data_IF_041590308703
#
_entry.id   IF_041590308703
#
_cell.length_a   1.000
_cell.length_b   1.000
_cell.length_c   1.000
_cell.angle_alpha   90.00
_cell.angle_beta   90.00
_cell.angle_gamma   90.00
#
_symmetry.space_group_name_H-M   'P 1'
#
loop_
_entity.id
_entity.type
_entity.pdbx_description
1 polymer ?
#
# COMPACT_ATOMS: atom_id res chain seq x y z
N UNK A 1 -18.42 -1.45 -13.86
CA UNK A 1 -18.49 -2.64 -15.01
C UNK A 1 -19.08 -3.83 -14.88
N UNK A 2 -19.53 -4.02 -15.15
CA UNK A 2 -20.35 -5.22 -15.50
C UNK A 2 -19.74 -6.55 -15.92
N UNK A 3 -19.59 -7.59 -14.86
CA UNK A 3 -19.18 -8.98 -15.30
C UNK A 3 -20.40 -9.95 -15.67
N UNK A 4 -20.39 -10.52 -16.48
CA UNK A 4 -21.37 -11.59 -16.86
C UNK A 4 -21.24 -12.55 -16.04
N UNK A 5 -19.88 -13.01 -14.44
CA UNK A 5 -19.81 -13.61 -13.97
C UNK A 5 -21.02 -13.95 -12.79
N UNK A 6 -21.94 -15.29 -13.32
CA UNK A 6 -22.94 -15.46 -12.10
C UNK A 6 -22.60 -15.71 -10.89
N UNK A 7 -23.69 -14.75 -10.67
CA UNK A 7 -23.67 -14.46 -8.57
C UNK A 7 -22.40 -13.91 -7.95
N UNK A 8 -21.77 -13.00 -9.01
CA UNK A 8 -20.58 -11.72 -8.56
C UNK A 8 -20.90 -10.80 -9.30
N UNK A 9 -20.28 -9.71 -8.73
CA UNK A 9 -20.09 -7.80 -8.79
C UNK A 9 -18.90 -7.50 -8.49
N UNK A 10 -18.48 -6.97 -9.62
CA UNK A 10 -17.30 -6.45 -9.17
C UNK A 10 -17.01 -5.01 -9.38
N UNK A 11 -16.78 -4.20 -8.52
CA UNK A 11 -17.00 -3.15 -7.89
C UNK A 11 -14.96 -2.56 -8.52
N UNK A 12 -14.83 -1.36 -9.20
CA UNK A 12 -13.49 -1.07 -9.35
C UNK A 12 -13.57 0.73 -9.09
N UNK A 13 -12.53 0.98 -9.37
CA UNK A 13 -12.27 2.29 -8.84
C UNK A 13 -10.84 2.84 -8.26
N UNK A 14 -10.55 3.90 -8.51
CA UNK A 14 -9.11 4.47 -8.14
C UNK A 14 -9.17 4.56 -6.83
N UNK A 15 -10.32 5.46 -6.62
CA UNK A 15 -10.30 5.84 -4.76
C UNK A 15 -10.69 4.71 -3.68
N UNK A 16 -9.87 4.16 -3.06
CA UNK A 16 -10.32 2.87 -2.38
C UNK A 16 -11.52 3.19 -1.51
N UNK A 17 -11.46 4.17 -0.76
CA UNK A 17 -12.00 5.21 0.22
C UNK A 17 -13.87 4.78 -0.64
N UNK A 18 -13.74 5.57 -1.38
CA UNK A 18 -15.28 5.48 -2.71
C UNK A 18 -15.27 4.13 -3.05
N UNK A 19 -14.64 2.69 -3.00
CA UNK A 19 -14.76 1.78 -3.45
C UNK A 19 -15.55 1.24 -2.52
N UNK A 20 -14.90 1.15 -0.96
CA UNK A 20 -15.40 0.40 0.04
C UNK A 20 -17.10 1.28 0.03
N UNK A 21 -17.01 2.59 0.41
CA UNK A 21 -18.37 2.79 0.71
C UNK A 21 -19.77 2.21 -0.77
N UNK A 22 -18.87 1.89 -1.28
CA UNK A 22 -20.10 1.59 -2.71
C UNK A 22 -19.81 -0.25 -2.57
N UNK A 23 -19.27 -0.66 -2.29
CA UNK A 23 -18.79 -2.53 -1.29
C UNK A 23 -20.30 -2.55 -0.37
N UNK A 24 -20.03 -1.79 0.40
CA UNK A 24 -21.22 -1.29 2.13
C UNK A 24 -22.18 -1.04 1.14
N UNK A 25 -22.08 0.04 0.64
CA UNK A 25 -23.75 0.53 0.67
C UNK A 25 -24.17 -0.47 -0.42
N UNK A 26 -24.16 -1.50 -1.51
CA UNK A 26 -24.71 -2.30 -2.22
C UNK A 26 -24.75 -3.80 -1.30
N UNK A 27 -24.06 -3.72 -0.45
CA UNK A 27 -24.27 -5.18 0.63
C UNK A 27 -25.35 -5.08 1.08
N UNK A 28 -25.55 -3.56 1.47
CA UNK A 28 -26.58 -3.51 2.50
C UNK A 28 -28.05 -3.44 1.68
N UNK A 29 -27.99 -2.49 0.32
CA UNK A 29 -29.03 -2.59 -0.82
C UNK A 29 -29.50 -4.21 -1.23
N UNK A 30 -28.39 -4.88 -1.38
CA UNK A 30 -29.01 -6.14 -1.74
C UNK A 30 -29.78 -7.18 -0.25
N UNK A 31 -28.96 -6.66 0.69
CA UNK A 31 -29.68 -7.24 2.12
C UNK A 31 -31.19 -6.85 2.14
N UNK A 32 -31.29 -5.52 2.15
CA UNK A 32 -32.37 -4.43 2.56
C UNK A 32 -33.81 -4.98 1.57
N UNK A 33 -33.42 -5.19 0.12
CA UNK A 33 -33.91 -5.22 -1.15
C UNK A 33 -34.72 -4.26 -1.68
N UNK A 34 -34.48 -3.00 -1.07
CA UNK A 34 -35.26 -2.00 -1.35
C UNK A 34 -34.29 -0.94 -2.03
N UNK A 35 -34.27 -1.18 -3.17
CA UNK A 35 -33.33 -0.58 -4.31
C UNK A 35 -33.84 0.58 -4.98
N UNK A 36 -34.42 1.97 -4.52
CA UNK A 36 -34.63 2.79 -5.54
C UNK A 36 -33.65 3.94 -5.28
N UNK A 37 -33.71 5.27 -6.14
CA UNK A 37 -32.87 6.28 -5.49
C UNK A 37 -32.55 6.79 -4.37
N UNK A 38 -33.69 7.34 -3.63
CA UNK A 38 -33.84 7.74 -2.62
C UNK A 38 -33.18 7.14 -1.41
N UNK A 39 -33.33 5.68 -1.82
CA UNK A 39 -32.54 4.54 -0.33
C UNK A 39 -31.32 4.37 -0.51
N UNK A 40 -30.56 4.62 -1.94
CA UNK A 40 -29.41 4.61 -2.47
C UNK A 40 -28.96 5.69 -1.83
N UNK A 41 -29.36 6.45 -1.55
CA UNK A 41 -29.13 7.98 -1.23
C UNK A 41 -28.48 8.17 0.15
N UNK A 42 -29.82 7.56 0.70
CA UNK A 42 -29.67 7.31 2.38
C UNK A 42 -28.68 6.49 2.54
N UNK A 43 -28.65 5.03 2.15
CA UNK A 43 -27.66 4.19 2.33
C UNK A 43 -25.96 4.72 2.28
N UNK A 44 -25.82 5.24 1.07
CA UNK A 44 -24.37 5.77 0.52
C UNK A 44 -23.72 6.68 1.90
N UNK A 45 -24.79 7.54 1.96
CA UNK A 45 -24.35 9.22 2.89
C UNK A 45 -24.33 8.45 4.48
N UNK A 46 -24.76 7.07 4.76
CA UNK A 46 -25.12 7.00 6.06
C UNK A 46 -23.65 6.14 6.04
N UNK A 47 -23.45 4.92 4.82
CA UNK A 47 -21.92 4.41 4.90
C UNK A 47 -21.04 5.47 5.32
N UNK A 48 -20.89 6.42 4.43
CA UNK A 48 -19.86 7.21 4.29
C UNK A 48 -19.51 8.02 5.37
N UNK A 49 -20.49 8.47 6.46
CA UNK A 49 -20.43 8.97 7.74
C UNK A 49 -19.60 7.73 8.85
N UNK A 50 -20.40 6.46 8.34
CA UNK A 50 -19.72 5.37 9.33
C UNK A 50 -18.36 5.02 8.93
N UNK A 51 -17.92 5.03 8.06
CA UNK A 51 -16.12 4.68 7.24
C UNK A 51 -15.84 6.08 7.48
N UNK A 52 -16.17 7.34 7.70
CA UNK A 52 -15.09 8.20 7.80
C UNK A 52 -14.68 7.86 9.77
N UNK A 53 -15.37 7.35 10.71
CA UNK A 53 -15.67 7.74 11.97
C UNK A 53 -14.43 6.03 11.90
N UNK A 54 -14.73 5.31 11.54
CA UNK A 54 -13.70 3.78 11.61
C UNK A 54 -12.63 4.10 10.88
N UNK A 55 -12.37 4.98 9.93
CA UNK A 55 -11.31 5.49 9.10
C UNK A 55 -10.30 6.28 10.28
N UNK A 56 -10.47 7.36 11.13
CA UNK A 56 -10.34 7.77 12.67
C UNK A 56 -9.62 6.85 13.44
N UNK A 57 -10.78 6.29 13.71
CA UNK A 57 -10.71 5.30 14.62
C UNK A 57 -9.65 4.23 14.64
N UNK A 58 -9.53 3.72 13.26
CA UNK A 58 -8.05 3.15 12.62
C UNK A 58 -6.98 3.94 12.89
N UNK A 59 -6.70 5.08 12.67
CA UNK A 59 -5.55 5.75 12.41
C UNK A 59 -5.12 6.06 14.09
N UNK A 60 -6.34 6.24 14.84
CA UNK A 60 -5.87 6.38 16.45
C UNK A 60 -5.36 4.88 17.09
N UNK A 61 -6.49 3.75 16.59
CA UNK A 61 -5.55 2.51 17.07
C UNK A 61 -3.94 2.37 16.47
N UNK A 62 -3.92 2.72 15.55
CA UNK A 62 -2.00 2.42 14.57
C UNK A 62 -1.14 3.26 15.82
N UNK A 63 -1.79 4.67 16.52
CA UNK A 63 -1.02 5.40 17.02
C UNK A 63 -0.49 5.35 18.46
N UNK A 64 -1.68 4.57 18.89
CA UNK A 64 -1.78 3.76 20.27
C UNK A 64 -0.93 2.86 20.58
N UNK A 65 -1.17 1.38 19.26
CA UNK A 65 -0.41 0.27 19.36
C UNK A 65 0.97 0.37 19.29
N UNK A 66 1.54 1.61 18.21
CA UNK A 66 2.96 2.00 18.10
C UNK A 66 3.10 2.16 19.31
N UNK A 67 2.42 3.43 20.25
CA UNK A 67 2.94 4.16 21.50
C UNK A 67 3.39 5.51 20.57
N UNK A 68 3.29 5.84 19.60
CA UNK A 68 3.46 7.22 19.28
C UNK A 68 2.17 8.08 19.00
N UNK A 69 2.73 9.60 20.07
CA UNK A 69 1.66 10.42 20.71
C UNK A 69 1.79 11.37 20.25
N UNK A 70 0.32 12.39 19.61
CA UNK A 70 1.25 14.14 19.52
C UNK A 70 1.23 14.04 17.62
N UNK A 71 0.82 13.07 17.15
CA UNK A 71 0.34 12.96 16.12
C UNK A 71 -0.77 14.00 15.50
N UNK A 72 -0.24 14.48 14.43
CA UNK A 72 -1.45 15.92 13.73
C UNK A 72 -3.04 14.61 13.36
N UNK A 73 -4.20 15.39 13.94
CA UNK A 73 -5.33 14.78 13.40
C UNK A 73 -5.49 14.28 12.04
N UNK A 74 -5.00 15.51 11.40
CA UNK A 74 -5.31 15.01 9.33
C UNK A 74 -4.04 13.53 9.17
N UNK A 75 -2.80 13.62 9.73
CA UNK A 75 -1.86 12.71 10.05
C UNK A 75 -2.68 11.10 10.15
N UNK A 76 -3.37 11.50 11.43
CA UNK A 76 -3.81 9.82 12.06
C UNK A 76 -5.16 10.10 11.10
N UNK A 77 -5.93 10.19 10.32
CA UNK A 77 -7.15 10.31 9.64
C UNK A 77 -6.49 9.67 8.19
N UNK A 78 -4.75 9.92 7.71
CA UNK A 78 -4.18 9.95 6.41
C UNK A 78 -3.90 8.07 6.57
N UNK A 79 -3.16 7.82 8.05
CA UNK A 79 -2.94 6.90 8.90
C UNK A 79 -4.02 5.12 8.67
N UNK A 80 -5.49 5.59 8.96
CA UNK A 80 -6.35 4.97 9.13
C UNK A 80 -6.74 4.69 7.69
N UNK A 81 -7.03 5.99 6.49
CA UNK A 81 -7.22 5.74 4.99
C UNK A 81 -6.66 4.37 4.40
N UNK A 82 -5.13 4.10 5.06
CA UNK A 82 -4.01 3.48 4.51
C UNK A 82 -4.99 1.77 4.75
N UNK A 83 -5.38 1.03 5.88
CA UNK A 83 -6.62 0.23 5.74
C UNK A 83 -7.13 -0.47 4.56
N UNK A 84 -7.56 0.51 4.32
CA UNK A 84 -8.03 -0.05 2.13
C UNK A 84 -6.91 0.29 1.37
N UNK A 85 -5.86 0.46 1.67
CA UNK A 85 -5.00 0.28 0.72
C UNK A 85 -3.96 -0.83 0.51
N UNK A 86 -4.30 -1.15 -0.58
CA UNK A 86 -3.00 -2.54 -1.21
C UNK A 86 -2.35 -2.12 -1.92
N UNK A 87 -0.96 -2.64 -1.41
CA UNK A 87 0.38 -2.34 -2.37
C UNK A 87 1.29 -3.33 -2.27
N UNK A 88 1.64 -3.77 -3.49
CA UNK A 88 1.76 -4.98 -3.61
C UNK A 88 2.30 -6.48 -2.87
N UNK A 89 0.64 -6.52 -2.70
CA UNK A 89 -0.01 -7.31 -2.14
C UNK A 89 0.21 -7.26 -0.69
N UNK A 90 0.24 -6.22 0.08
CA UNK A 90 0.54 -6.44 1.50
C UNK A 90 -0.42 -5.22 1.47
N UNK A 91 -1.04 -5.16 2.80
CA UNK A 91 -2.07 -3.80 3.45
C UNK A 91 -1.07 -2.58 3.75
N UNK A 92 -1.38 -1.58 3.49
CA UNK A 92 -0.34 -0.70 3.61
C UNK A 92 -0.46 -0.14 5.35
N UNK A 93 -1.33 -0.22 5.87
CA UNK A 93 -1.90 0.45 7.42
C UNK A 93 -0.81 -0.77 8.38
N UNK A 94 -1.18 -2.00 7.63
CA UNK A 94 -0.67 -3.10 8.72
C UNK A 94 1.06 -3.20 8.27
N UNK A 95 1.55 -2.67 7.27
CA UNK A 95 2.61 -2.90 7.07
C UNK A 95 3.36 -1.43 7.75
N UNK A 96 2.78 -0.67 7.72
CA UNK A 96 3.68 0.77 8.44
C UNK A 96 3.61 0.70 9.92
N UNK A 97 2.28 -0.30 9.99
CA UNK A 97 2.72 -0.66 11.76
C UNK A 97 3.49 -1.36 12.05
N UNK A 98 4.14 -2.36 11.71
CA UNK A 98 5.12 -3.47 11.42
C UNK A 98 6.62 -2.63 10.75
N UNK A 99 6.38 -1.82 10.05
CA UNK A 99 7.82 -1.41 9.75
C UNK A 99 7.99 -0.90 10.88
N UNK A 100 7.12 0.25 11.64
CA UNK A 100 7.55 0.98 12.90
C UNK A 100 7.79 0.00 13.84
N UNK A 101 7.63 -1.21 14.15
CA UNK A 101 7.63 -1.78 15.16
C UNK A 101 9.40 -2.12 14.83
N UNK A 102 9.80 -2.74 14.03
CA UNK A 102 10.95 -3.21 13.43
C UNK A 102 12.06 -1.45 13.47
N UNK A 103 11.46 -0.19 13.24
CA UNK A 103 12.33 0.57 13.37
C UNK A 103 12.64 0.94 14.95
N UNK A 104 11.64 0.85 15.61
CA UNK A 104 11.70 0.98 17.29
C UNK A 104 12.39 -0.48 17.85
N UNK A 105 12.56 -1.79 17.40
CA UNK A 105 13.59 -2.75 17.90
C UNK A 105 14.60 -2.16 17.49
N UNK A 106 15.48 -1.87 16.53
CA UNK A 106 16.68 -1.48 15.61
C UNK A 106 17.02 -0.47 16.34
N UNK A 107 16.13 0.78 16.56
CA UNK A 107 16.84 1.65 17.36
C UNK A 107 17.25 1.70 18.66
N UNK A 108 16.45 0.73 19.45
CA UNK A 108 16.57 0.47 20.57
C UNK A 108 18.21 -0.32 20.77
N UNK A 109 18.12 -1.27 19.67
CA UNK A 109 19.44 -2.10 19.85
C UNK A 109 21.06 -0.97 18.93
N UNK A 110 20.58 -0.24 18.72
CA UNK A 110 21.78 0.57 18.39
C UNK A 110 21.82 1.68 19.09
N UNK A 111 20.84 2.26 20.18
CA UNK A 111 21.00 3.37 20.79
C UNK A 111 20.73 4.74 20.46
N UNK A 112 19.55 4.54 19.13
CA UNK A 112 18.99 5.63 18.60
C UNK A 112 17.83 6.04 19.22
N UNK A 113 16.79 6.85 18.97
CA UNK A 113 15.79 8.01 19.41
C UNK A 113 14.48 6.66 19.06
N UNK A 114 14.13 5.68 19.76
CA UNK A 114 12.87 4.77 19.64
C UNK A 114 11.68 5.19 18.98
N UNK A 115 11.84 6.70 20.16
CA UNK A 115 9.70 7.07 19.32
C UNK A 115 10.45 7.83 18.25
N UNK A 116 11.13 8.39 18.54
CA UNK A 116 11.42 9.19 16.60
C UNK A 116 11.86 8.50 15.36
N UNK A 117 11.88 6.76 15.56
CA UNK A 117 12.02 5.55 14.92
C UNK A 117 10.85 5.38 14.59
N UNK A 118 9.91 5.06 15.30
CA UNK A 118 8.74 4.39 15.73
C UNK A 118 8.11 5.51 14.90
N UNK A 119 8.19 6.37 14.98
CA UNK A 119 7.26 7.91 14.63
C UNK A 119 7.37 7.85 12.79
N UNK A 120 8.80 7.78 12.72
CA UNK A 120 9.22 7.76 10.98
C UNK A 120 8.75 6.45 10.51
N UNK A 121 8.84 5.46 11.23
CA UNK A 121 8.16 3.87 10.52
C UNK A 121 6.63 4.00 10.37
N UNK A 122 6.09 4.64 10.87
CA UNK A 122 4.44 4.84 11.41
C UNK A 122 4.26 5.57 9.99
N UNK A 123 4.52 6.14 9.67
CA UNK A 123 4.28 7.73 8.35
C UNK A 123 5.21 7.44 7.58
N UNK A 124 5.84 6.86 7.10
CA UNK A 124 6.96 6.33 6.16
C UNK A 124 5.98 6.25 4.66
N UNK A 125 5.25 5.36 4.47
CA UNK A 125 4.29 5.53 3.28
C UNK A 125 2.84 6.19 3.16
N UNK A 126 2.90 7.01 4.22
CA UNK A 126 1.49 8.00 4.30
C UNK A 126 1.15 8.90 3.37
N UNK A 127 1.88 9.12 2.20
CA UNK A 127 1.45 9.65 0.99
C UNK A 127 0.33 8.45 -0.05
N UNK A 128 0.92 7.22 0.45
CA UNK A 128 -0.44 5.96 0.02
C UNK A 128 -2.03 6.37 -0.10
N UNK A 129 -1.29 7.10 1.22
CA UNK A 129 -3.19 7.40 1.51
C UNK A 129 -4.04 8.22 0.50
N UNK A 130 -3.54 8.95 -1.01
CA UNK A 130 -3.79 10.12 -1.40
C UNK A 130 -2.73 10.02 -2.93
N UNK A 131 -2.38 9.20 -3.13
CA UNK A 131 -1.41 9.11 -4.10
C UNK A 131 -2.29 8.93 -5.45
N UNK A 132 -3.48 8.61 -5.39
CA UNK A 132 -4.42 8.54 -6.65
C UNK A 132 -4.89 9.95 -6.50
N UNK A 133 -4.85 10.79 -5.70
CA UNK A 133 -5.35 11.88 -6.21
C UNK A 133 -4.68 13.05 -6.31
N UNK A 134 -2.97 12.51 -6.42
CA UNK A 134 -2.31 13.40 -6.09
C UNK A 134 -1.40 13.30 -7.25
N UNK A 135 -0.39 14.04 -8.00
CA UNK A 135 0.34 13.57 -9.01
C UNK A 135 2.02 13.78 -8.38
N UNK A 136 2.72 12.63 -8.21
CA UNK A 136 3.98 12.47 -7.68
C UNK A 136 4.36 11.28 -7.48
N UNK A 137 5.46 10.81 -6.79
CA UNK A 137 5.50 9.63 -5.69
C UNK A 137 4.83 9.76 -4.62
N UNK A 138 4.80 8.96 -4.00
CA UNK A 138 3.98 8.45 -2.36
C UNK A 138 4.79 9.50 -1.39
N UNK A 139 6.36 8.74 -1.84
CA UNK A 139 7.61 9.49 -0.59
C UNK A 139 7.51 10.97 -0.52
N UNK A 140 7.40 11.23 -1.79
CA UNK A 140 7.25 12.80 -1.60
C UNK A 140 6.09 13.38 -1.42
N UNK A 141 4.89 13.36 -1.94
CA UNK A 141 3.81 13.71 -1.30
C UNK A 141 3.26 13.51 0.19
N UNK A 142 3.72 12.03 0.67
CA UNK A 142 3.81 11.88 2.29
C UNK A 142 4.72 12.96 2.89
N UNK A 143 5.89 13.40 2.40
CA UNK A 143 6.91 14.35 2.83
C UNK A 143 6.20 15.82 3.30
N UNK A 144 5.77 16.30 2.09
CA UNK A 144 4.64 17.38 2.06
C UNK A 144 3.76 17.37 2.98
N UNK A 145 2.86 16.37 3.15
CA UNK A 145 1.80 16.08 4.30
C UNK A 145 2.52 16.14 5.64
N UNK A 146 3.29 15.53 5.88
CA UNK A 146 3.76 15.66 7.34
C UNK A 146 4.80 16.66 7.24
N UNK A 147 5.41 17.76 6.72
CA UNK A 147 5.80 18.83 6.74
C UNK A 147 4.38 19.82 7.08
N UNK A 148 3.47 19.71 6.29
CA UNK A 148 2.18 20.71 6.07
C UNK A 148 1.83 20.76 7.93
N UNK A 149 1.73 18.88 8.22
CA UNK A 149 0.86 19.19 9.52
C UNK A 149 2.11 19.09 10.99
N UNK A 150 3.25 19.78 10.20
CA UNK A 150 4.15 20.09 11.64
C UNK A 150 4.88 19.02 12.54
N UNK A 151 5.12 17.61 11.16
CA UNK A 151 6.38 17.24 11.43
C UNK A 151 7.33 17.69 11.41
N UNK A 152 8.42 17.30 12.25
CA UNK A 152 10.22 17.62 13.01
C UNK A 152 10.57 17.09 10.92
N UNK A 153 11.54 18.23 10.82
CA UNK A 153 12.37 17.74 9.44
C UNK A 153 13.40 16.38 9.08
N UNK A 154 13.41 15.93 10.82
CA UNK A 154 14.07 14.43 10.70
C UNK A 154 13.13 13.45 10.11
N UNK A 155 11.96 13.36 10.52
CA UNK A 155 10.37 12.95 10.00
C UNK A 155 9.85 12.91 8.54
N UNK A 156 10.30 14.20 8.14
CA UNK A 156 9.80 14.49 7.08
C UNK A 156 10.84 14.00 5.48
N UNK A 157 12.32 14.37 6.17
CA UNK A 157 13.29 13.46 5.59
C UNK A 157 13.24 11.92 5.46
N UNK A 158 12.88 11.53 6.22
CA UNK A 158 12.96 9.63 6.00
C UNK A 158 11.59 9.07 5.93
N UNK A 159 10.94 10.49 5.58
CA UNK A 159 9.43 10.03 4.53
C UNK A 159 9.71 9.89 3.04
N UNK A 160 10.89 10.85 2.79
CA UNK A 160 11.51 11.26 0.91
C UNK A 160 12.43 10.24 0.91
N UNK A 161 13.02 9.71 2.05
CA UNK A 161 14.39 9.32 1.49
C UNK A 161 14.43 7.16 1.49
N UNK A 162 13.44 7.22 2.09
CA UNK A 162 12.76 5.63 2.24
C UNK A 162 12.89 5.35 0.49
N UNK A 163 13.07 5.77 0.08
CA UNK A 163 13.10 4.76 -1.87
C UNK A 163 14.13 5.13 -2.34
N UNK A 164 15.54 6.19 -1.50
CA UNK A 164 16.17 6.32 -2.32
C UNK A 164 15.92 7.78 -3.35
N UNK A 165 14.74 8.77 -3.43
CA UNK A 165 14.31 9.63 -4.08
C UNK A 165 15.54 10.99 -3.57
N UNK A 166 16.11 10.57 -2.29
CA UNK A 166 17.04 11.36 -1.39
C UNK A 166 17.35 10.76 -0.77
N UNK A 167 19.12 10.77 -0.76
CA UNK A 167 20.29 10.48 -0.39
C UNK A 167 19.39 9.97 1.57
N UNK A 168 19.93 9.28 2.32
CA UNK A 168 20.07 9.63 4.10
C UNK A 168 21.23 10.45 4.57
N UNK A 169 20.27 11.46 5.14
CA UNK A 169 20.68 11.63 6.05
C UNK A 169 21.42 12.08 7.60
N UNK A 170 20.12 10.88 7.85
CA UNK A 170 20.75 10.56 9.67
C UNK A 170 20.31 8.95 9.13
N UNK A 171 20.42 8.34 10.58
CA UNK A 171 20.24 6.90 10.89
C UNK A 171 19.09 6.47 10.66
N UNK A 172 18.16 7.40 11.62
CA UNK A 172 16.65 7.17 11.42
C UNK A 172 16.07 7.09 9.82
N UNK A 173 16.77 7.43 8.90
CA UNK A 173 16.25 7.14 7.59
C UNK A 173 16.33 5.64 7.03
N UNK A 174 17.69 5.10 7.07
CA UNK A 174 18.52 4.11 7.29
C UNK A 174 17.93 2.73 8.17
N UNK A 175 17.47 3.73 9.14
CA UNK A 175 16.41 2.42 9.92
C UNK A 175 14.79 2.22 9.28
N UNK A 176 14.40 3.17 8.71
CA UNK A 176 13.12 3.42 7.69
C UNK A 176 13.48 2.61 6.84
N UNK A 177 14.28 2.19 5.82
CA UNK A 177 14.33 1.77 4.64
C UNK A 177 14.73 0.18 5.29
N UNK A 178 15.70 0.26 5.96
CA UNK A 178 15.67 -1.44 6.34
C UNK A 178 14.66 -1.93 6.98
N UNK A 179 13.66 -1.42 7.51
CA UNK A 179 12.48 -1.89 8.35
C UNK A 179 11.43 -2.46 6.79
N UNK A 180 11.17 -1.34 6.43
CA UNK A 180 10.60 -1.49 5.17
C UNK A 180 11.18 -2.90 4.06
N UNK A 181 12.27 -2.71 3.47
CA UNK A 181 12.74 -3.64 2.83
C UNK A 181 12.36 -5.04 3.72
N UNK A 182 12.96 -5.30 5.18
CA UNK A 182 12.53 -6.24 6.07
C UNK A 182 10.93 -6.53 6.26
N UNK A 183 10.75 -6.04 6.55
CA UNK A 183 8.77 -6.06 6.61
C UNK A 183 8.50 -6.46 4.43
N UNK A 184 8.98 -5.83 3.86
CA UNK A 184 8.25 -6.65 2.27
C UNK A 184 9.03 -7.72 2.07
N UNK A 185 10.06 -8.49 2.66
CA UNK A 185 10.69 -9.68 2.16
C UNK A 185 10.70 -10.82 3.57
N UNK A 186 9.41 -10.57 4.23
CA UNK A 186 8.65 -11.57 5.04
C UNK A 186 8.22 -12.65 3.98
N UNK A 187 8.62 -13.88 4.66
CA UNK A 187 7.70 -15.06 4.00
C UNK A 187 6.13 -14.53 4.47
N UNK A 188 5.37 -14.78 3.33
CA UNK A 188 3.81 -14.43 3.16
C UNK A 188 3.62 -13.24 2.83
N UNK A 189 4.46 -12.25 3.19
CA UNK A 189 3.54 -10.38 2.43
C UNK A 189 3.18 -10.21 1.84
N UNK A 190 4.21 -10.94 0.43
CA UNK A 190 4.07 -10.44 -0.91
C UNK A 190 3.44 -11.79 -1.44
N UNK A 191 2.17 -12.10 -0.88
CA UNK A 191 1.54 -13.78 -1.53
C UNK A 191 0.85 -13.59 -2.67
N UNK A 192 0.51 -12.58 -2.79
CA UNK A 192 -0.31 -12.36 -4.19
C UNK A 192 0.45 -12.10 -5.29
N UNK A 193 1.96 -11.22 -5.23
CA UNK A 193 3.15 -11.45 -5.86
C UNK A 193 3.85 -12.39 -6.41
N UNK A 194 3.35 -13.56 -5.84
CA UNK A 194 4.43 -14.74 -5.85
C UNK A 194 3.46 -15.52 -7.21
N UNK A 195 2.03 -15.45 -7.37
CA UNK A 195 1.12 -15.74 -8.13
C UNK A 195 1.71 -15.05 -9.51
N UNK A 196 1.20 -13.56 -9.25
CA UNK A 196 1.25 -12.52 -10.43
C UNK A 196 2.66 -12.51 -10.93
N UNK A 197 3.68 -13.35 -10.34
CA UNK A 197 5.61 -13.00 -10.68
C UNK A 197 5.23 -14.30 -11.71
N UNK A 198 4.78 -16.00 -10.67
CA UNK A 198 5.02 -16.54 -11.87
C UNK A 198 3.93 -16.20 -13.07
N UNK A 199 2.61 -16.13 -12.72
CA UNK A 199 2.10 -15.68 -14.26
C UNK A 199 2.78 -15.21 -15.12
N UNK A 200 3.63 -13.63 -14.53
CA UNK A 200 4.29 -13.05 -15.69
C UNK A 200 5.58 -13.76 -16.69
N UNK A 201 6.36 -14.71 -15.87
CA UNK A 201 7.10 -15.13 -15.75
C UNK A 201 6.42 -16.72 -17.19
N UNK A 202 5.79 -17.02 -16.97
CA UNK A 202 5.26 -17.89 -17.82
C UNK A 202 4.25 -16.96 -19.01
N UNK A 203 3.69 -15.89 -18.93
CA UNK A 203 3.66 -15.19 -20.11
C UNK A 203 4.50 -15.10 -20.79
N UNK A 204 5.62 -14.12 -19.98
CA UNK A 204 6.95 -13.67 -20.90
C UNK A 204 7.59 -15.51 -21.78
N UNK A 205 7.23 -16.28 -21.16
CA UNK A 205 7.48 -17.95 -21.80
C UNK A 205 6.52 -17.95 -22.91
N UNK A 206 5.38 -17.29 -22.91
CA UNK A 206 4.47 -17.84 -24.06
C UNK A 206 4.45 -16.97 -24.90
N UNK A 207 4.60 -15.72 -24.79
CA UNK A 207 5.07 -14.76 -25.83
C UNK A 207 6.23 -14.99 -26.88
N UNK A 208 7.34 -15.58 -25.78
CA UNK A 208 8.71 -15.98 -26.28
C UNK A 208 8.28 -17.22 -27.51
N UNK A 209 7.78 -18.08 -26.81
CA UNK A 209 6.93 -19.49 -28.15
C UNK A 209 6.14 -19.11 -29.07
N UNK A 210 5.50 -17.54 -29.14
CA UNK A 210 4.67 -17.32 -30.17
C UNK A 210 5.79 -17.40 -31.48
N UNK A 211 6.87 -17.39 -31.19
CA UNK A 211 7.62 -16.68 -32.53
C UNK A 211 8.11 -17.78 -33.11
N UNK A 212 8.27 -18.06 -34.51
CA UNK A 212 8.72 -18.99 -35.17
C UNK A 212 9.90 -19.02 -35.13
N UNK A 213 9.77 -20.41 -35.11
CA UNK A 213 11.85 -20.64 -34.95
C UNK A 213 12.28 -20.99 -33.37
N UNK A 214 11.64 -20.76 -32.43
CA UNK A 214 11.87 -20.30 -30.91
C UNK A 214 11.33 -22.04 -31.03
N UNK A 215 12.27 -22.96 -30.07
CA UNK A 215 12.22 -24.01 -29.51
C UNK A 215 11.72 -24.51 -28.23
N UNK A 216 12.85 -23.39 -27.30
CA UNK A 216 12.58 -22.98 -25.79
C UNK A 216 12.84 -21.83 -25.04
N UNK A 217 12.12 -21.39 -24.20
CA UNK A 217 12.22 -19.93 -23.62
C UNK A 217 12.43 -20.21 -22.03
N UNK A 218 13.01 -19.22 -21.71
CA UNK A 218 13.10 -19.49 -20.20
C UNK A 218 13.26 -17.81 -19.57
N UNK A 219 12.05 -17.57 -18.88
CA UNK A 219 12.33 -16.24 -18.07
C UNK A 219 13.23 -16.47 -16.92
N UNK A 220 14.13 -15.80 -16.63
CA UNK A 220 14.90 -15.55 -15.51
C UNK A 220 15.16 -13.99 -15.16
N UNK A 221 15.73 -14.25 -13.83
CA UNK A 221 15.97 -12.88 -13.44
C UNK A 221 14.95 -12.13 -13.37
N UNK A 222 14.03 -12.69 -12.20
CA UNK A 222 12.53 -12.21 -12.09
C UNK A 222 12.03 -12.04 -13.35
N UNK A 223 12.23 -12.57 -14.36
CA UNK A 223 11.48 -11.48 -15.98
C UNK A 223 12.40 -10.75 -16.22
N UNK A 224 13.53 -10.10 -16.13
CA UNK A 224 13.92 -9.00 -16.51
C UNK A 224 15.19 -9.33 -17.39
N UNK A 225 15.12 -10.90 -17.56
CA UNK A 225 15.83 -11.18 -18.82
C UNK A 225 15.31 -13.10 -19.71
N UNK A 226 15.43 -12.49 -20.96
CA UNK A 226 14.24 -14.27 -21.13
C UNK A 226 15.47 -14.63 -21.81
N UNK A 227 15.92 -15.75 -21.80
CA UNK A 227 16.59 -16.91 -22.82
C UNK A 227 16.18 -17.79 -23.79
N UNK A 228 15.95 -17.32 -24.69
CA UNK A 228 15.85 -18.16 -26.12
C UNK A 228 16.52 -19.00 -26.90
N UNK A 229 15.68 -20.54 -27.12
CA UNK A 229 16.69 -21.43 -27.88
C UNK A 229 15.83 -21.44 -28.92
N UNK A 230 16.90 -21.68 -29.99
CA UNK A 230 16.27 -21.36 -31.46
C UNK A 230 17.01 -22.27 -32.76
N UNK A 231 15.84 -22.89 -33.34
CA UNK A 231 16.39 -24.12 -34.29
C UNK A 231 17.63 -23.61 -35.40
N UNK A 232 18.65 -24.19 -35.31
CA UNK A 232 20.34 -23.17 -36.15
C UNK A 232 19.77 -23.16 -37.23
N UNK A 233 18.11 -23.59 -38.26
CA UNK A 233 18.07 -24.01 -39.80
C UNK A 233 17.21 -22.88 -40.00
N UNK A 234 17.04 -21.91 -39.01
CA UNK A 234 15.53 -21.11 -39.37
C UNK A 234 16.06 -19.50 -39.01
#
# INVERSE_FOLDING_TARGET
>A
IIDDTPEAVILSGFNPIRREVARIALERLVSDGRIHPARIEEIVQKVEQELEVAVREAGEQATFDVGVHGIHPELIKLIGRLKYRTSFGQNVYQHSIEVAFLCGIMASELGFNVKQAKRAGLLHDIGKAVDHEIEGSHAKIGADLARKYGESPVIVHSIVAHHEEEKPESMIDVLVEAADALSGARPGARREMLETYVKRLEDLEKISHSFTGVDKAYAIQAGREVRVMVQPDR
#
